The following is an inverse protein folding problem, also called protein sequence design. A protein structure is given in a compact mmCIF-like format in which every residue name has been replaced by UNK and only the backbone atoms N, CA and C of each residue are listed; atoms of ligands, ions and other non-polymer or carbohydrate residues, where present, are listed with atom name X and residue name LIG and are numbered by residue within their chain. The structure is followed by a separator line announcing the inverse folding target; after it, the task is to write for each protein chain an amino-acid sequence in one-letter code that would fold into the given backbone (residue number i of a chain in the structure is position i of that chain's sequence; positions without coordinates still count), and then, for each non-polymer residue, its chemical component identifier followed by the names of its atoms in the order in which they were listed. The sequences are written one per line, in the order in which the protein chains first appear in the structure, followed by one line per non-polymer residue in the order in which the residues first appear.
data_IF_661047436058
#
_entry.id   IF_661047436058
#
_cell.length_a   1.000
_cell.length_b   1.000
_cell.length_c   1.000
_cell.angle_alpha   90.00
_cell.angle_beta   90.00
_cell.angle_gamma   90.00
#
_symmetry.space_group_name_H-M   'P 1'
#
loop_
_entity.id
_entity.type
_entity.pdbx_description
1 polymer ?
#
# COMPACT_ATOMS: atom_id res chain seq x y z
N UNK A 1 20.60 -5.92 -8.94
CA UNK A 1 19.55 -6.49 -9.52
C UNK A 1 17.85 -7.02 -9.19
N UNK A 2 17.08 -6.40 -8.63
CA UNK A 2 16.36 -6.55 -8.07
C UNK A 2 15.35 -8.13 -8.43
N UNK A 3 15.47 -8.76 -7.64
CA UNK A 3 14.94 -10.12 -7.60
C UNK A 3 13.58 -10.07 -7.33
N UNK A 4 12.82 -10.85 -8.68
CA UNK A 4 11.21 -10.59 -8.38
C UNK A 4 11.15 -11.96 -7.53
N UNK A 5 9.67 -10.90 -6.79
CA UNK A 5 9.45 -12.38 -5.60
C UNK A 5 8.23 -12.99 -6.54
N UNK A 6 7.94 -14.19 -6.35
CA UNK A 6 6.92 -14.52 -7.07
C UNK A 6 6.16 -15.77 -6.09
N UNK A 7 4.81 -14.98 -6.37
CA UNK A 7 3.65 -14.98 -5.35
C UNK A 7 3.61 -16.86 -4.61
N UNK A 8 3.78 -17.86 -5.72
CA UNK A 8 4.52 -19.35 -5.43
C UNK A 8 5.67 -19.29 -4.27
N UNK A 9 6.62 -18.20 -4.55
CA UNK A 9 7.22 -18.58 -3.20
C UNK A 9 7.04 -18.31 -2.04
N UNK A 10 6.19 -16.89 -2.23
CA UNK A 10 5.73 -16.80 -0.99
C UNK A 10 4.65 -17.94 -0.15
N UNK A 11 3.94 -18.22 -0.82
CA UNK A 11 2.61 -19.61 -0.47
C UNK A 11 3.58 -20.77 -0.16
N UNK A 12 4.61 -20.63 -0.86
CA UNK A 12 5.50 -22.21 -0.47
C UNK A 12 6.23 -21.91 1.14
N UNK A 13 6.43 -20.85 1.48
CA UNK A 13 7.19 -20.24 2.58
C UNK A 13 6.83 -20.74 4.02
N UNK A 14 7.67 -21.52 4.64
CA UNK A 14 7.26 -22.32 5.60
C UNK A 14 6.22 -22.02 7.12
N UNK A 15 6.48 -20.59 6.65
CA UNK A 15 5.42 -20.05 8.05
C UNK A 15 4.27 -19.74 7.55
N UNK A 16 3.77 -20.39 6.38
CA UNK A 16 2.55 -20.16 5.78
C UNK A 16 1.99 -21.94 5.93
N UNK A 17 3.21 -22.79 6.07
CA UNK A 17 2.97 -24.50 5.96
C UNK A 17 2.12 -24.60 7.35
N UNK A 18 1.72 -23.86 8.30
CA UNK A 18 1.05 -24.37 9.25
C UNK A 18 -0.46 -24.57 9.37
N UNK A 19 -0.80 -25.54 8.38
CA UNK A 19 -2.35 -26.04 8.34
C UNK A 19 -2.10 -27.47 7.95
N UNK A 20 -2.08 -28.54 8.55
CA UNK A 20 -2.43 -29.53 8.85
C UNK A 20 -2.99 -29.73 7.71
N UNK A 21 -2.80 -30.77 6.67
CA UNK A 21 -3.65 -30.94 5.92
C UNK A 21 -4.93 -32.02 6.65
N UNK A 22 -6.46 -30.63 5.87
CA UNK A 22 -7.50 -31.86 6.09
C UNK A 22 -7.82 -32.42 4.89
N UNK A 23 -8.47 -33.39 4.93
CA UNK A 23 -8.66 -34.09 3.68
C UNK A 23 -9.34 -33.86 2.45
N UNK A 24 -9.37 -32.85 2.72
CA UNK A 24 -9.99 -31.91 1.10
C UNK A 24 -8.92 -30.51 0.38
N UNK A 25 -8.39 -31.08 -0.46
CA UNK A 25 -7.20 -30.84 -1.42
C UNK A 25 -7.94 -29.13 -1.77
N UNK A 26 -7.77 -28.52 -0.74
CA UNK A 26 -7.22 -26.81 -0.76
C UNK A 26 -5.57 -26.38 -1.56
N UNK A 27 -5.76 -27.46 -2.54
CA UNK A 27 -4.21 -27.22 -3.60
C UNK A 27 -5.18 -26.06 -4.18
N UNK A 28 -3.86 -25.06 -4.28
CA UNK A 28 -4.24 -23.72 -4.78
C UNK A 28 -4.02 -24.12 -6.78
N UNK A 29 -4.43 -25.25 -6.59
CA UNK A 29 -4.60 -25.63 -8.29
C UNK A 29 -5.82 -25.42 -8.35
N UNK A 30 -7.01 -25.73 -7.39
CA UNK A 30 -8.03 -25.84 -7.77
C UNK A 30 -8.49 -24.58 -8.00
N UNK A 31 -8.16 -23.41 -7.79
CA UNK A 31 -8.81 -21.90 -7.97
C UNK A 31 -8.67 -21.48 -9.32
N UNK A 32 -9.64 -21.15 -9.98
CA UNK A 32 -9.51 -20.42 -10.97
C UNK A 32 -8.69 -19.20 -10.93
N UNK A 33 -7.93 -18.57 -11.67
CA UNK A 33 -7.39 -17.57 -12.41
C UNK A 33 -8.71 -16.86 -12.68
N UNK A 34 -9.48 -15.88 -11.80
CA UNK A 34 -10.17 -14.93 -12.94
C UNK A 34 -9.57 -13.58 -12.75
N UNK A 35 -9.21 -12.89 -14.42
CA UNK A 35 -8.74 -11.91 -14.32
C UNK A 35 -10.07 -10.96 -14.95
N UNK A 36 -9.56 -9.44 -13.50
CA UNK A 36 -10.61 -8.91 -13.95
C UNK A 36 -10.83 -7.96 -14.92
N UNK A 37 -11.96 -8.00 -15.81
CA UNK A 37 -12.39 -7.01 -16.84
C UNK A 37 -12.65 -5.84 -16.43
N UNK A 38 -12.04 -4.81 -17.77
CA UNK A 38 -12.13 -3.18 -17.62
C UNK A 38 -11.11 -2.33 -16.66
N UNK A 39 -9.44 -3.15 -16.34
CA UNK A 39 -9.75 -2.75 -15.42
C UNK A 39 -8.85 -1.79 -15.78
N UNK A 40 -9.08 -0.03 -14.96
CA UNK A 40 -7.85 1.03 -15.69
C UNK A 40 -6.40 1.10 -15.65
N UNK A 41 -6.00 1.43 -16.71
CA UNK A 41 -4.33 1.54 -17.26
C UNK A 41 -3.51 2.33 -16.70
N UNK A 42 -2.75 1.84 -15.63
CA UNK A 42 -1.82 2.83 -15.44
C UNK A 42 -1.14 4.05 -16.29
N UNK A 43 -0.90 5.18 -16.33
CA UNK A 43 -0.48 5.93 -17.01
C UNK A 43 1.34 5.88 -17.28
N UNK A 44 1.39 5.69 -18.42
CA UNK A 44 3.05 5.79 -18.43
C UNK A 44 3.88 6.52 -17.48
N UNK A 45 4.99 6.26 -17.05
CA UNK A 45 5.96 7.03 -16.09
C UNK A 45 5.54 7.55 -15.23
N UNK A 46 4.11 6.80 -14.46
CA UNK A 46 3.50 7.31 -12.91
C UNK A 46 4.26 6.52 -11.94
N UNK A 47 4.39 5.50 -12.25
CA UNK A 47 5.35 4.60 -10.98
C UNK A 47 4.14 4.26 -9.88
N UNK A 48 2.85 4.00 -9.99
CA UNK A 48 1.70 3.93 -9.05
C UNK A 48 1.55 2.11 -9.28
N UNK A 49 1.85 1.81 -9.75
CA UNK A 49 1.15 0.54 -9.76
C UNK A 49 1.23 -0.24 -8.62
N UNK A 50 2.25 0.02 -7.52
CA UNK A 50 1.88 -0.36 -6.07
C UNK A 50 0.42 0.44 -5.66
N UNK A 51 0.16 1.59 -5.62
CA UNK A 51 -0.80 2.59 -5.25
C UNK A 51 -2.34 1.99 -5.87
N UNK A 52 -2.18 1.20 -7.45
CA UNK A 52 -2.96 0.05 -7.79
C UNK A 52 -3.58 -0.44 -7.08
N UNK A 53 -2.74 -1.67 -6.80
CA UNK A 53 -2.74 -2.65 -5.85
C UNK A 53 -3.08 -2.56 -4.17
N UNK A 54 -2.76 -1.64 -3.93
CA UNK A 54 -2.83 -1.49 -2.89
C UNK A 54 -4.49 -0.58 -2.09
N UNK A 55 -4.52 0.53 -3.23
CA UNK A 55 -6.29 0.51 -3.17
C UNK A 55 -7.04 -0.49 -3.44
N UNK A 56 -6.59 -1.26 -4.72
CA UNK A 56 -7.47 -2.58 -4.78
C UNK A 56 -7.36 -3.58 -3.70
N UNK A 57 -6.49 -4.08 -3.20
CA UNK A 57 -6.74 -5.08 -1.76
C UNK A 57 -7.79 -3.89 -0.42
N UNK A 58 -8.05 -2.84 -0.52
CA UNK A 58 -8.01 -2.47 0.46
C UNK A 58 -9.90 -2.17 0.28
N UNK A 59 -10.25 -1.80 -0.89
CA UNK A 59 -11.48 -1.51 -1.58
C UNK A 59 -12.01 -2.81 -2.32
N UNK A 60 -11.33 -4.41 -2.36
CA UNK A 60 -12.29 -5.22 -3.00
C UNK A 60 -13.12 -5.77 -2.31
N UNK A 61 -12.98 -6.03 -0.48
CA UNK A 61 -14.04 -6.94 0.31
C UNK A 61 -15.49 -5.81 0.42
N UNK A 62 -15.25 -4.73 -0.03
CA UNK A 62 -16.13 -3.72 -0.23
C UNK A 62 -16.97 -3.77 -1.33
N UNK A 63 -16.14 -3.81 -2.41
CA UNK A 63 -17.45 -3.77 -3.92
C UNK A 63 -16.82 -4.79 -4.55
N UNK A 64 -17.28 -5.45 -5.11
CA UNK A 64 -16.73 -6.12 -6.81
C UNK A 64 -16.89 -5.67 -7.84
N UNK A 65 -16.39 -4.46 -7.68
CA UNK A 65 -16.02 -3.41 -8.74
C UNK A 65 -14.77 -3.03 -9.04
N UNK A 66 -13.85 -3.66 -10.21
CA UNK A 66 -12.59 -3.39 -10.28
C UNK A 66 -12.50 -2.36 -11.01
N UNK A 67 -13.35 -1.82 -11.71
CA UNK A 67 -13.49 -0.71 -13.09
C UNK A 67 -13.71 0.30 -12.39
N UNK A 68 -14.41 0.42 -11.40
CA UNK A 68 -14.40 1.67 -10.33
C UNK A 68 -13.23 2.41 -9.58
N UNK A 69 -12.47 1.55 -8.93
CA UNK A 69 -11.02 1.87 -8.49
C UNK A 69 -10.21 3.19 -9.26
N UNK A 70 -9.63 4.08 -8.38
CA UNK A 70 -8.94 5.05 -9.50
C UNK A 70 -8.40 5.86 -8.31
N UNK A 71 -7.16 5.94 -9.05
CA UNK A 71 -5.56 6.38 -8.71
C UNK A 71 -5.35 7.97 -8.48
N UNK A 72 -5.85 8.71 -7.41
CA UNK A 72 -5.46 10.02 -7.47
C UNK A 72 -4.20 10.50 -6.48
N UNK A 73 -3.75 11.92 -6.85
CA UNK A 73 -2.98 12.12 -5.64
C UNK A 73 -3.58 12.26 -4.18
N UNK A 74 -4.50 12.16 -4.05
CA UNK A 74 -5.43 12.20 -2.83
C UNK A 74 -4.92 10.47 -2.22
N UNK A 75 -5.20 9.75 -3.08
CA UNK A 75 -5.10 8.21 -2.64
C UNK A 75 -3.65 8.08 -2.55
N UNK A 76 -2.68 8.30 -3.27
CA UNK A 76 -1.17 8.56 -2.80
C UNK A 76 -0.93 9.26 -1.57
N UNK A 77 -1.61 9.90 -1.10
CA UNK A 77 -1.29 10.75 0.10
C UNK A 77 -2.26 9.95 0.75
N UNK A 78 -3.49 9.60 0.79
CA UNK A 78 -4.04 8.33 2.08
C UNK A 78 -3.43 7.65 2.27
N UNK A 79 -2.43 6.90 1.06
CA UNK A 79 -1.77 5.16 1.38
C UNK A 79 -0.78 5.91 2.02
N UNK A 80 0.36 6.81 2.09
CA UNK A 80 1.27 7.29 2.67
C UNK A 80 0.97 7.57 3.82
N UNK A 81 -0.13 8.66 4.44
CA UNK A 81 -0.79 8.55 5.73
C UNK A 81 -0.52 7.19 6.68
N UNK A 82 -1.51 6.33 5.47
CA UNK A 82 -1.86 4.53 6.34
C UNK A 82 -0.56 3.91 6.79
N UNK A 83 -0.07 4.31 5.72
CA UNK A 83 1.79 3.17 6.00
C UNK A 83 2.57 3.87 7.22
N UNK A 84 2.59 5.61 7.18
CA UNK A 84 3.30 6.25 8.12
C UNK A 84 2.92 6.25 9.55
N UNK A 85 1.41 5.86 9.66
CA UNK A 85 0.63 5.96 10.59
C UNK A 85 0.30 4.31 11.43
N UNK A 86 0.41 3.76 10.47
CA UNK A 86 0.39 1.96 10.63
C UNK A 86 1.07 1.57 11.99
N UNK A 87 0.12 0.82 13.12
CA UNK A 87 1.02 0.00 14.12
C UNK A 87 2.07 -0.68 13.89
N UNK A 88 1.64 -1.39 12.47
CA UNK A 88 3.03 -2.06 12.13
C UNK A 88 4.60 -1.16 12.12
N UNK A 89 4.16 -0.52 11.73
CA UNK A 89 5.36 1.19 11.63
C UNK A 89 6.26 0.91 12.74
N UNK A 90 7.51 -0.11 12.78
CA UNK A 90 8.62 0.31 13.84
C UNK A 90 9.25 1.78 14.01
N UNK A 91 8.73 2.67 13.00
CA UNK A 91 9.71 3.82 13.00
C UNK A 91 8.60 4.72 13.29
N UNK A 92 7.67 4.24 13.76
CA UNK A 92 6.37 5.79 13.81
C UNK A 92 6.93 6.45 14.97
N UNK A 93 7.38 6.16 15.89
CA UNK A 93 7.91 7.42 17.03
C UNK A 93 9.10 7.89 16.34
N UNK A 94 9.86 7.96 15.38
CA UNK A 94 10.81 9.03 15.02
C UNK A 94 10.33 9.20 13.95
N UNK A 95 9.53 9.07 13.07
CA UNK A 95 8.82 9.89 12.01
C UNK A 95 7.89 10.61 12.58
N UNK A 96 7.38 10.49 13.71
CA UNK A 96 6.14 11.85 14.82
C UNK A 96 7.53 12.92 14.96
N UNK A 97 8.38 12.16 15.77
CA UNK A 97 9.19 13.33 16.44
C UNK A 97 10.32 14.12 15.32
N UNK A 98 10.27 13.24 14.00
CA UNK A 98 11.08 14.30 13.04
C UNK A 98 10.12 15.22 12.44
N UNK A 99 8.35 14.88 12.05
CA UNK A 99 7.62 15.53 11.44
C UNK A 99 7.28 17.08 12.20
N UNK A 100 7.20 16.93 13.86
CA UNK A 100 7.20 17.42 14.68
C UNK A 100 8.35 18.88 14.62
N UNK A 101 9.27 18.51 14.86
CA UNK A 101 10.46 19.08 14.36
C UNK A 101 10.58 20.01 13.28
N UNK A 102 10.20 19.50 11.77
CA UNK A 102 9.88 19.93 10.74
C UNK A 102 9.17 21.29 11.12
N UNK A 103 7.69 20.68 11.42
CA UNK A 103 6.57 21.93 11.86
C UNK A 103 6.79 22.83 12.71
N UNK A 104 8.08 22.71 13.26
CA UNK A 104 8.06 24.02 14.55
C UNK A 104 9.44 24.83 13.45
N UNK A 105 10.04 24.21 12.63
CA UNK A 105 10.85 24.68 11.89
C UNK A 105 10.47 25.91 10.72
N UNK A 106 8.86 25.32 10.40
CA UNK A 106 8.44 25.86 9.10
C UNK A 106 7.63 27.01 9.73
N UNK A 107 7.27 26.87 10.76
CA UNK A 107 6.17 28.12 12.04
C UNK A 107 7.15 28.93 12.28
N UNK A 108 8.38 29.02 12.42
CA UNK A 108 9.76 30.03 12.65
C UNK A 108 10.10 30.59 11.33
N UNK A 109 9.98 29.85 10.22
CA UNK A 109 10.49 30.70 8.94
C UNK A 109 9.21 31.40 8.54
N UNK A 110 7.49 31.00 8.99
CA UNK A 110 6.84 31.63 8.16
C UNK A 110 6.08 33.57 9.73
N UNK A 111 6.46 32.77 10.67
CA UNK A 111 7.19 34.01 11.55
C UNK A 111 8.21 34.88 11.05
N UNK A 112 9.35 34.51 11.14
CA UNK A 112 10.22 35.49 10.21
C UNK A 112 9.98 35.94 8.94
N UNK A 113 9.23 35.71 8.37
CA UNK A 113 8.60 36.28 6.49
C UNK A 113 7.63 37.58 6.93
N UNK A 114 6.80 37.02 8.46
CA UNK A 114 5.91 38.14 8.44
C UNK A 114 6.22 39.74 9.02
N UNK A 115 7.49 39.45 10.15
CA UNK A 115 7.98 40.37 10.91
C UNK A 115 9.02 41.14 9.86
N UNK A 116 9.73 40.82 9.16
CA UNK A 116 10.25 41.53 7.43
C UNK A 116 8.92 43.06 7.32
N UNK A 117 9.18 43.59 8.05
CA UNK A 117 8.21 44.97 7.18
C UNK A 117 9.85 46.06 7.29
#
# INVERSE_FOLDING_TARGET
MWQAIFLEQILLHDSIGILTPTYHDNLITNFCIVQPRCLPTQRHGSNDCGVWVAKWMIECPLKNDYENVTVVTATRMKLALYICQSKNNVLLDDLVSKAAKNWDVQKKKKRKALVKV
#
